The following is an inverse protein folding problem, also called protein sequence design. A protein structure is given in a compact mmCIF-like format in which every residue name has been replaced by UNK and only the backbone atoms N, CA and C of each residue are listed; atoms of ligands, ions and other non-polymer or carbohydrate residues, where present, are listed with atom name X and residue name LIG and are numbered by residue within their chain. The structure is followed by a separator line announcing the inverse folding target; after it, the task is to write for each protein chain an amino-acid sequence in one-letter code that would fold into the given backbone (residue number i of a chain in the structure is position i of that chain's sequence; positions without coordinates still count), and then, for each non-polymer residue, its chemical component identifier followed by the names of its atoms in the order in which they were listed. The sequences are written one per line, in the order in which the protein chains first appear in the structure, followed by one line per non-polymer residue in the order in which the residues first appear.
data_IF_621791755721
#
_entry.id   IF_621791755721
#
_cell.length_a   1.000
_cell.length_b   1.000
_cell.length_c   1.000
_cell.angle_alpha   90.00
_cell.angle_beta   90.00
_cell.angle_gamma   90.00
#
_symmetry.space_group_name_H-M   'P 1'
#
loop_
_entity.id
_entity.type
_entity.pdbx_description
1 polymer ?
#
# COMPACT_ATOMS: atom_id res chain seq x y z
N UNK A 1 -0.45 -30.16 -21.65
CA UNK A 1 -0.74 -32.04 -20.90
C UNK A 1 -0.40 -30.99 -19.61
N UNK A 2 -1.60 -31.55 -18.25
CA UNK A 2 -1.24 -30.87 -16.80
C UNK A 2 -0.23 -31.20 -16.55
N UNK A 3 0.50 -30.14 -15.83
CA UNK A 3 1.47 -30.13 -14.98
C UNK A 3 1.99 -31.11 -13.64
N UNK A 4 3.11 -32.36 -13.68
CA UNK A 4 3.17 -33.24 -12.87
C UNK A 4 3.04 -32.11 -11.31
N UNK A 5 3.01 -31.31 -10.77
CA UNK A 5 2.89 -31.06 -9.55
C UNK A 5 1.19 -30.64 -9.29
N UNK A 6 0.61 -30.31 -10.14
CA UNK A 6 -1.04 -30.48 -10.22
C UNK A 6 -1.24 -31.61 -10.44
N UNK A 7 -0.86 -32.56 -11.16
CA UNK A 7 -1.01 -34.30 -10.73
C UNK A 7 -1.25 -34.90 -9.48
N UNK A 8 0.19 -34.73 -9.07
CA UNK A 8 0.79 -34.85 -8.19
C UNK A 8 -0.35 -34.65 -6.61
N UNK A 9 -0.41 -33.60 -6.56
CA UNK A 9 -1.39 -32.53 -5.63
C UNK A 9 -3.23 -33.30 -5.81
N UNK A 10 -3.34 -33.76 -6.74
CA UNK A 10 -5.02 -33.59 -7.37
C UNK A 10 -5.08 -35.36 -6.80
N UNK A 11 -3.99 -36.02 -6.96
CA UNK A 11 -4.06 -37.31 -5.91
C UNK A 11 -4.28 -37.02 -4.99
N UNK A 12 -3.12 -36.76 -4.16
CA UNK A 12 -3.32 -36.29 -2.82
C UNK A 12 -4.71 -36.02 -2.29
N UNK A 13 -5.03 -34.51 -3.19
CA UNK A 13 -6.10 -34.19 -2.69
C UNK A 13 -7.19 -35.19 -2.35
N UNK A 14 -7.78 -36.01 -3.13
CA UNK A 14 -8.78 -37.08 -3.71
C UNK A 14 -8.79 -37.76 -2.86
N UNK A 15 -7.61 -38.46 -1.76
CA UNK A 15 -7.48 -39.37 -0.96
C UNK A 15 -7.54 -38.61 0.53
N UNK A 16 -7.37 -36.80 0.38
CA UNK A 16 -7.23 -36.48 1.93
C UNK A 16 -8.81 -36.16 1.88
N UNK A 17 -9.93 -35.63 0.61
CA UNK A 17 -11.02 -35.64 0.58
C UNK A 17 -12.08 -37.25 1.37
N UNK A 18 -11.68 -37.85 1.10
CA UNK A 18 -11.74 -38.93 1.28
C UNK A 18 -11.69 -39.21 2.98
N UNK A 19 -11.20 -38.44 3.63
CA UNK A 19 -10.71 -38.97 5.33
C UNK A 19 -12.01 -37.80 5.77
N UNK A 20 -12.91 -37.10 5.31
CA UNK A 20 -13.22 -36.13 5.73
C UNK A 20 -14.57 -36.83 5.79
N UNK A 21 -15.38 -37.18 7.39
CA UNK A 21 -16.40 -37.98 6.96
C UNK A 21 -18.05 -37.31 6.67
N UNK A 22 -18.45 -38.00 6.12
CA UNK A 22 -19.41 -37.99 5.12
C UNK A 22 -20.92 -37.19 5.43
N UNK A 23 -21.12 -37.51 7.30
CA UNK A 23 -21.59 -36.68 7.62
C UNK A 23 -21.71 -35.24 7.86
N UNK A 24 -20.14 -34.90 8.09
CA UNK A 24 -19.82 -33.33 8.17
C UNK A 24 -20.24 -32.62 7.09
N UNK A 25 -20.68 -31.64 7.25
CA UNK A 25 -21.81 -30.67 6.28
C UNK A 25 -21.39 -28.80 6.68
N UNK A 26 -21.46 -27.96 5.65
CA UNK A 26 -21.58 -27.03 5.85
C UNK A 26 -20.00 -26.03 6.53
N UNK A 27 -20.33 -25.67 7.37
CA UNK A 27 -18.84 -25.03 7.84
C UNK A 27 -17.82 -26.10 8.68
N UNK A 28 -18.74 -26.55 9.49
CA UNK A 28 -17.79 -27.84 10.12
C UNK A 28 -17.09 -29.28 9.34
N UNK A 29 -17.48 -28.84 8.15
CA UNK A 29 -16.70 -29.70 7.16
C UNK A 29 -15.40 -29.01 6.68
N UNK A 30 -15.30 -28.09 6.77
CA UNK A 30 -14.07 -27.08 6.59
C UNK A 30 -13.34 -26.87 7.72
N UNK A 31 -14.36 -27.19 9.05
CA UNK A 31 -12.81 -27.01 9.88
C UNK A 31 -12.57 -28.81 10.34
N UNK A 32 -13.11 -29.14 9.89
CA UNK A 32 -12.51 -30.98 9.65
C UNK A 32 -11.47 -31.05 8.50
N UNK A 33 -11.74 -30.98 7.50
CA UNK A 33 -10.69 -30.71 6.67
C UNK A 33 -9.74 -29.78 7.04
N UNK A 34 -9.65 -28.73 8.10
CA UNK A 34 -8.37 -28.09 8.39
C UNK A 34 -7.37 -29.10 9.42
N UNK A 35 -8.39 -30.15 10.00
CA UNK A 35 -7.51 -31.18 11.00
C UNK A 35 -6.72 -32.02 10.14
N UNK A 36 -7.49 -32.21 9.29
CA UNK A 36 -6.77 -33.32 8.25
C UNK A 36 -5.85 -33.16 7.65
N UNK A 37 -5.44 -31.82 6.95
CA UNK A 37 -4.29 -30.73 6.76
C UNK A 37 -3.06 -30.85 7.71
N UNK A 38 -3.75 -30.46 8.87
CA UNK A 38 -2.45 -30.49 10.18
C UNK A 38 -2.20 -31.80 10.37
N UNK A 39 -3.10 -32.91 10.06
CA UNK A 39 -2.27 -34.27 10.76
C UNK A 39 -1.46 -34.55 9.31
N UNK A 40 -0.98 -34.00 8.40
CA UNK A 40 -0.57 -34.63 7.01
C UNK A 40 1.29 -34.15 7.39
N UNK A 41 1.89 -35.04 6.97
CA UNK A 41 3.57 -34.30 7.32
C UNK A 41 3.65 -33.43 6.46
N UNK A 42 4.57 -33.06 6.63
CA UNK A 42 4.98 -31.41 6.00
C UNK A 42 5.23 -32.03 4.22
N UNK A 43 5.74 -32.88 4.21
CA UNK A 43 6.25 -33.67 2.85
C UNK A 43 5.22 -33.45 1.97
N UNK A 44 3.68 -33.84 2.45
CA UNK A 44 2.36 -33.72 1.55
C UNK A 44 1.93 -32.36 1.57
N UNK A 45 2.57 -31.84 2.75
CA UNK A 45 1.74 -30.06 2.57
C UNK A 45 2.73 -29.42 1.39
N UNK A 46 3.73 -29.64 1.47
CA UNK A 46 4.26 -29.28 0.38
C UNK A 46 4.33 -29.61 -0.75
N UNK A 47 4.05 -30.78 -1.02
CA UNK A 47 3.10 -31.34 -2.50
C UNK A 47 1.84 -30.61 -2.96
N UNK A 48 0.91 -30.09 -2.14
CA UNK A 48 0.33 -29.38 -2.24
C UNK A 48 0.34 -27.44 -2.84
N UNK A 49 1.70 -27.28 -1.57
CA UNK A 49 1.91 -26.24 -1.70
C UNK A 49 2.72 -25.95 -3.51
N UNK A 50 3.11 -26.51 -3.96
CA UNK A 50 3.95 -26.76 -5.43
C UNK A 50 3.48 -26.40 -6.00
N UNK A 51 1.98 -26.82 -6.38
CA UNK A 51 0.57 -27.38 -6.81
C UNK A 51 0.20 -25.42 -7.07
N UNK A 52 0.51 -24.95 -5.69
CA UNK A 52 -0.41 -23.58 -6.00
C UNK A 52 0.95 -22.82 -6.04
N UNK A 53 1.95 -22.92 -5.68
CA UNK A 53 2.93 -22.21 -6.49
C UNK A 53 3.26 -22.31 -8.14
N UNK A 54 2.90 -23.41 -8.36
CA UNK A 54 2.96 -23.71 -10.02
C UNK A 54 1.95 -22.06 -10.53
N UNK A 55 0.37 -22.28 -9.91
CA UNK A 55 -0.65 -21.69 -10.70
C UNK A 55 0.01 -20.06 -10.48
N UNK A 56 0.84 -19.80 -8.99
CA UNK A 56 1.05 -18.27 -9.00
C UNK A 56 2.03 -17.92 -9.69
N UNK A 57 2.92 -18.99 -10.42
CA UNK A 57 4.33 -18.47 -11.69
C UNK A 57 4.08 -18.71 -12.74
N UNK A 58 2.30 -19.75 -12.90
CA UNK A 58 1.89 -19.07 -14.72
C UNK A 58 0.90 -17.78 -14.46
N UNK A 59 0.93 -17.10 -12.96
CA UNK A 59 0.27 -15.81 -13.16
C UNK A 59 1.09 -14.82 -14.34
N UNK A 60 2.69 -15.35 -14.18
CA UNK A 60 3.71 -14.18 -14.74
C UNK A 60 3.38 -14.44 -16.30
N UNK A 61 3.42 -15.84 -16.63
CA UNK A 61 3.84 -16.08 -18.04
C UNK A 61 2.80 -15.98 -18.58
N UNK A 62 1.53 -15.75 -18.32
CA UNK A 62 0.17 -15.38 -18.70
C UNK A 62 -0.46 -13.81 -18.97
N UNK A 63 0.69 -13.13 -17.41
CA UNK A 63 0.16 -11.91 -17.96
C UNK A 63 -1.00 -11.84 -17.27
N UNK A 64 -1.46 -12.79 -16.25
CA UNK A 64 -2.65 -12.46 -15.23
C UNK A 64 -2.17 -11.08 -14.38
N UNK A 65 -3.53 -10.34 -14.34
CA UNK A 65 -3.54 -9.34 -12.99
C UNK A 65 -4.26 -10.26 -11.76
N UNK A 66 -5.08 -11.06 -11.89
CA UNK A 66 -5.86 -11.71 -10.90
C UNK A 66 -6.06 -13.16 -11.49
N UNK A 67 -6.46 -13.79 -10.16
CA UNK A 67 -6.93 -15.41 -10.22
C UNK A 67 -7.61 -15.88 -8.81
N UNK A 68 -8.64 -16.77 -9.77
CA UNK A 68 -9.44 -16.85 -8.99
C UNK A 68 -9.29 -18.50 -8.82
N UNK A 69 -10.08 -18.84 -7.77
CA UNK A 69 -9.97 -20.55 -6.81
C UNK A 69 -10.67 -21.18 -5.78
N UNK A 70 -11.25 -22.21 -6.57
CA UNK A 70 -12.25 -22.62 -5.13
C UNK A 70 -13.54 -21.90 -5.56
N UNK A 71 -14.61 -22.15 -4.81
CA UNK A 71 -16.03 -22.10 -4.60
C UNK A 71 -16.79 -22.60 -5.67
N UNK A 72 -18.21 -22.44 -5.66
CA UNK A 72 -19.09 -23.24 -6.91
C UNK A 72 -18.81 -23.08 -8.00
N UNK A 73 -18.52 -21.27 -8.08
CA UNK A 73 -18.27 -20.03 -9.21
C UNK A 73 -17.18 -20.40 -10.06
N UNK A 74 -16.03 -21.09 -9.45
CA UNK A 74 -15.25 -21.23 -10.96
C UNK A 74 -15.19 -22.98 -11.29
N UNK A 75 -16.40 -23.35 -11.34
CA UNK A 75 -16.67 -24.23 -11.71
C UNK A 75 -15.70 -25.53 -11.70
N UNK A 76 -14.68 -25.37 -10.47
CA UNK A 76 -13.35 -26.45 -10.76
C UNK A 76 -12.30 -26.14 -11.21
N UNK A 77 -12.12 -25.10 -12.40
CA UNK A 77 -11.14 -24.20 -12.51
C UNK A 77 -10.37 -23.59 -12.20
N UNK A 78 -9.07 -23.38 -12.71
CA UNK A 78 -8.41 -22.13 -11.79
C UNK A 78 -8.86 -20.81 -13.21
N UNK A 79 -9.21 -19.66 -12.91
CA UNK A 79 -9.28 -18.30 -13.59
C UNK A 79 -8.20 -17.74 -13.42
N UNK A 80 -8.00 -17.05 -14.31
CA UNK A 80 -7.14 -15.91 -14.87
C UNK A 80 -8.04 -14.44 -15.36
N UNK A 81 -7.27 -13.31 -14.84
CA UNK A 81 -7.92 -11.81 -15.29
C UNK A 81 -6.58 -11.59 -16.44
N UNK A 82 -6.51 -11.88 -17.74
CA UNK A 82 -5.27 -11.17 -18.22
C UNK A 82 -6.00 -9.99 -19.34
N UNK A 83 -5.09 -8.74 -19.35
CA UNK A 83 -6.12 -7.64 -19.47
C UNK A 83 -7.51 -7.08 -19.71
N UNK A 84 -7.55 -7.29 -18.30
CA UNK A 84 -9.35 -7.23 -17.71
C UNK A 84 -10.10 -8.35 -18.31
N UNK A 85 -10.04 -8.69 -19.18
CA UNK A 85 -10.94 -10.98 -19.45
C UNK A 85 -10.62 -11.64 -18.82
N UNK A 86 -11.67 -11.97 -18.06
CA UNK A 86 -11.60 -13.42 -16.79
C UNK A 86 -12.02 -14.19 -17.64
N UNK A 87 -10.97 -15.37 -17.72
CA UNK A 87 -11.73 -17.02 -18.19
C UNK A 87 -10.83 -18.12 -17.11
N UNK A 88 -11.47 -19.12 -17.54
CA UNK A 88 -11.05 -20.07 -17.23
C UNK A 88 -9.31 -20.67 -17.89
N UNK A 89 -8.09 -21.45 -17.02
CA UNK A 89 -7.56 -21.45 -17.94
C UNK A 89 -7.21 -23.78 -17.57
N UNK A 90 -8.17 -24.47 -18.35
CA UNK A 90 -8.02 -25.74 -17.99
C UNK A 90 -6.44 -26.49 -17.61
N UNK A 91 -5.38 -25.69 -18.64
CA UNK A 91 -4.12 -26.43 -18.45
C UNK A 91 -4.06 -26.45 -17.17
N UNK A 92 -4.34 -25.75 -16.12
CA UNK A 92 -3.93 -26.02 -14.73
C UNK A 92 -4.77 -26.88 -13.94
N UNK A 93 -5.47 -27.75 -14.42
CA UNK A 93 -5.93 -29.16 -14.02
C UNK A 93 -7.85 -28.39 -13.50
N UNK A 94 -8.25 -29.43 -12.95
CA UNK A 94 -9.58 -29.19 -12.28
C UNK A 94 -9.81 -29.78 -11.18
N UNK A 95 -10.53 -29.27 -10.22
CA UNK A 95 -10.62 -29.73 -8.81
C UNK A 95 -12.23 -29.58 -8.57
N UNK A 96 -12.72 -30.70 -7.09
CA UNK A 96 -13.63 -30.55 -6.98
C UNK A 96 -13.74 -29.63 -5.93
N UNK A 97 -14.98 -28.72 -5.32
CA UNK A 97 -14.93 -28.23 -4.26
C UNK A 97 -14.44 -28.52 -2.82
N UNK A 98 -14.89 -29.78 -2.77
CA UNK A 98 -13.83 -30.41 -1.63
C UNK A 98 -11.45 -30.25 -1.62
N UNK A 99 -11.86 -30.58 -2.80
CA UNK A 99 -10.42 -30.86 -3.58
C UNK A 99 -9.32 -29.28 -3.49
N UNK A 100 -10.43 -28.11 -3.68
CA UNK A 100 -10.07 -27.05 -3.53
C UNK A 100 -10.13 -26.05 -2.41
N UNK A 101 -11.07 -26.80 -1.59
CA UNK A 101 -10.77 -26.39 0.20
C UNK A 101 -9.60 -26.75 1.22
N UNK A 102 -9.07 -28.03 0.82
CA UNK A 102 -8.01 -28.66 1.23
C UNK A 102 -7.15 -27.92 0.75
N UNK A 103 -7.38 -27.51 -0.03
CA UNK A 103 -5.71 -27.07 -0.86
C UNK A 103 -5.49 -25.35 -0.67
N UNK A 104 -6.45 -24.94 -0.23
CA UNK A 104 -6.95 -23.47 0.22
C UNK A 104 -6.42 -23.53 1.85
N UNK A 105 -6.63 -24.70 2.15
CA UNK A 105 -6.96 -24.76 4.12
C UNK A 105 -5.26 -24.71 4.08
N UNK A 106 -4.71 -25.38 2.98
CA UNK A 106 -3.09 -25.70 3.32
C UNK A 106 -2.63 -24.55 3.02
N UNK A 107 -2.77 -22.83 2.03
CA UNK A 107 -2.14 -22.08 2.17
C UNK A 107 -2.21 -21.19 3.35
N UNK A 108 -2.93 -21.48 4.24
CA UNK A 108 -3.34 -20.06 5.07
C UNK A 108 -2.85 -20.92 6.70
N UNK A 109 -2.00 -19.94 7.22
CA UNK A 109 -1.69 -20.56 8.97
C UNK A 109 -2.87 -20.57 9.57
N UNK A 110 -2.58 -21.63 10.97
CA UNK A 110 -3.30 -21.99 11.91
C UNK A 110 -4.01 -20.49 12.49
N UNK A 111 -3.42 -19.28 12.83
CA UNK A 111 -4.03 -18.31 13.19
C UNK A 111 -4.93 -17.64 12.10
N UNK A 112 -4.41 -17.38 10.71
CA UNK A 112 -5.50 -17.03 9.63
C UNK A 112 -6.60 -17.59 9.57
N UNK A 113 -6.90 -18.89 10.05
CA UNK A 113 -8.00 -19.90 9.94
C UNK A 113 -8.51 -19.64 11.04
N UNK A 114 -8.48 -19.44 12.43
CA UNK A 114 -9.10 -18.73 13.39
C UNK A 114 -10.23 -16.98 12.78
N UNK A 115 -9.21 -16.47 12.28
CA UNK A 115 -9.57 -15.11 11.68
C UNK A 115 -10.23 -15.59 10.59
N UNK A 116 -10.27 -16.32 9.71
CA UNK A 116 -11.46 -16.73 8.96
C UNK A 116 -12.91 -17.21 9.37
N UNK A 117 -12.62 -18.06 10.76
CA UNK A 117 -13.90 -18.81 11.01
C UNK A 117 -14.28 -18.04 11.90
N UNK A 118 -14.10 -16.97 12.46
CA UNK A 118 -14.66 -15.73 12.98
C UNK A 118 -15.46 -14.66 12.33
N UNK A 119 -14.90 -14.17 10.94
CA UNK A 119 -15.10 -13.31 10.14
C UNK A 119 -15.85 -13.92 8.90
N UNK A 120 -15.56 -15.09 8.56
CA UNK A 120 -15.95 -15.79 7.42
C UNK A 120 -15.22 -15.15 6.01
N UNK A 121 -14.37 -14.65 6.14
CA UNK A 121 -13.45 -14.05 5.25
C UNK A 121 -11.82 -13.51 5.60
N UNK A 122 -10.52 -13.48 5.16
CA UNK A 122 -9.43 -13.57 5.51
C UNK A 122 -9.18 -12.92 4.33
N UNK A 123 -8.33 -11.63 4.30
CA UNK A 123 -7.66 -10.91 3.59
C UNK A 123 -5.94 -11.06 4.11
N UNK A 124 -5.10 -10.88 3.21
CA UNK A 124 -3.73 -11.32 3.67
C UNK A 124 -2.86 -11.58 2.41
N UNK A 125 -1.76 -11.09 2.90
CA UNK A 125 -0.72 -10.87 1.82
C UNK A 125 -0.18 -12.58 1.69
N UNK A 126 0.56 -13.06 0.39
CA UNK A 126 1.10 -13.92 0.28
C UNK A 126 2.29 -14.19 -0.71
N UNK A 127 3.60 -15.07 -0.82
CA UNK A 127 4.84 -14.45 -1.61
C UNK A 127 5.47 -15.89 -1.39
N UNK A 128 5.25 -15.87 -2.86
CA UNK A 128 6.44 -17.05 -3.54
C UNK A 128 7.91 -16.56 -4.19
N UNK A 129 9.04 -17.21 -4.47
CA UNK A 129 9.95 -17.28 -4.91
C UNK A 129 9.61 -17.88 -6.31
N UNK A 130 9.90 -16.78 -7.53
CA UNK A 130 9.73 -17.62 -8.67
C UNK A 130 10.70 -17.94 -9.77
N UNK A 131 11.86 -18.27 -10.31
CA UNK A 131 13.03 -18.22 -11.13
C UNK A 131 13.23 -16.82 -11.53
N UNK A 132 12.31 -16.25 -11.87
CA UNK A 132 12.65 -14.58 -12.06
C UNK A 132 12.68 -13.72 -10.87
N UNK A 133 12.20 -14.03 -9.75
CA UNK A 133 12.65 -13.37 -8.59
C UNK A 133 11.32 -13.38 -7.73
N UNK A 134 11.12 -12.76 -6.47
CA UNK A 134 10.20 -12.96 -5.35
C UNK A 134 9.09 -12.09 -6.04
N UNK A 135 7.77 -13.14 -6.33
CA UNK A 135 6.24 -12.73 -6.75
C UNK A 135 5.40 -12.00 -5.23
N UNK A 136 4.91 -11.46 -5.31
CA UNK A 136 4.27 -11.03 -3.87
C UNK A 136 2.44 -11.27 -4.55
N UNK A 137 1.72 -11.22 -3.72
CA UNK A 137 -0.06 -11.21 -3.93
C UNK A 137 -0.91 -10.61 -2.85
N UNK A 138 -2.22 -10.03 -3.20
CA UNK A 138 -3.02 -9.98 -2.35
C UNK A 138 -4.22 -10.94 -2.71
N UNK A 139 -4.04 -11.50 -1.45
CA UNK A 139 -5.62 -12.23 -1.54
C UNK A 139 -6.38 -12.23 -0.31
N UNK A 140 -7.74 -12.29 -0.95
CA UNK A 140 -9.00 -12.41 0.27
C UNK A 140 -9.45 -14.11 -0.05
N UNK A 141 -9.95 -14.65 0.44
CA UNK A 141 -9.91 -15.66 0.93
C UNK A 141 -11.53 -16.01 1.68
N UNK A 142 -12.54 -16.20 1.54
CA UNK A 142 -13.80 -16.31 1.72
C UNK A 142 -15.16 -17.36 1.48
N UNK A 143 -16.44 -17.52 2.51
CA UNK A 143 -17.20 -18.56 2.29
C UNK A 143 -17.93 -18.03 0.99
N UNK A 144 -17.97 -19.24 0.20
CA UNK A 144 -19.12 -19.49 -1.29
C UNK A 144 -19.82 -20.57 -0.87
N UNK A 145 -21.13 -20.48 -0.65
CA UNK A 145 -22.12 -21.76 -0.47
C UNK A 145 -21.48 -22.92 0.49
N UNK A 146 -20.82 -22.44 1.41
CA UNK A 146 -19.92 -23.18 2.53
C UNK A 146 -18.71 -23.87 2.16
N UNK A 147 -18.21 -23.50 0.44
CA UNK A 147 -17.10 -23.71 0.36
C UNK A 147 -15.81 -22.64 -0.12
N UNK A 148 -14.57 -22.68 0.04
CA UNK A 148 -13.57 -21.61 0.28
C UNK A 148 -13.58 -20.75 -0.81
N UNK A 149 -13.70 -20.09 -1.15
CA UNK A 149 -13.42 -19.21 -2.66
C UNK A 149 -12.56 -18.19 -2.22
N UNK A 150 -11.15 -18.49 -3.32
CA UNK A 150 -9.76 -17.70 -3.42
C UNK A 150 -10.04 -16.44 -4.03
N UNK A 151 -9.77 -15.33 -4.15
CA UNK A 151 -9.43 -14.02 -4.93
C UNK A 151 -8.32 -13.63 -4.78
N UNK A 152 -7.43 -13.34 -5.66
CA UNK A 152 -5.94 -13.12 -5.83
C UNK A 152 -5.73 -12.45 -6.88
N UNK A 153 -4.55 -11.08 -6.36
CA UNK A 153 -4.24 -10.00 -7.49
C UNK A 153 -2.66 -10.18 -7.13
N UNK A 154 -2.11 -10.45 -8.25
CA UNK A 154 -0.17 -10.38 -8.65
C UNK A 154 0.20 -8.98 -7.90
N UNK A 155 0.93 -8.42 -7.43
CA UNK A 155 1.34 -7.28 -7.13
C UNK A 155 2.48 -6.49 -7.97
N UNK A 156 2.42 -6.20 -9.03
CA UNK A 156 3.58 -5.84 -9.77
C UNK A 156 3.84 -4.49 -9.54
N UNK A 157 4.99 -4.25 -8.87
CA UNK A 157 5.35 -2.66 -8.80
C UNK A 157 6.99 -2.72 -8.70
N UNK A 158 7.04 -2.19 -9.69
CA UNK A 158 8.34 -1.71 -10.23
C UNK A 158 8.47 -0.44 -9.49
N UNK A 159 9.93 0.16 -8.85
CA UNK A 159 10.22 0.85 -8.31
C UNK A 159 10.67 2.32 -8.97
N UNK A 160 9.95 3.77 -9.04
CA UNK A 160 9.96 4.59 -10.38
C UNK A 160 11.38 4.82 -9.66
N UNK A 161 12.36 6.05 -10.53
CA UNK A 161 13.62 6.53 -10.03
C UNK A 161 13.03 7.74 -9.06
N UNK A 162 13.50 7.76 -7.67
CA UNK A 162 13.35 9.25 -7.70
C UNK A 162 13.62 10.45 -8.41
N UNK A 163 14.21 11.08 -9.21
CA UNK A 163 14.16 11.67 -9.82
C UNK A 163 12.31 12.19 -10.63
N UNK A 164 12.42 11.27 -11.06
CA UNK A 164 10.62 11.10 -11.72
C UNK A 164 9.74 11.77 -10.48
N UNK A 165 9.47 12.09 -9.33
CA UNK A 165 8.54 12.76 -8.47
C UNK A 165 9.29 14.01 -8.58
N UNK A 166 9.89 14.62 -9.63
CA UNK A 166 10.10 16.00 -10.14
C UNK A 166 10.11 17.04 -8.75
N UNK A 167 10.69 16.56 -7.22
CA UNK A 167 10.61 17.90 -6.62
C UNK A 167 11.81 18.79 -6.36
N UNK A 168 11.56 19.88 -6.06
CA UNK A 168 12.47 21.04 -5.87
C UNK A 168 13.94 20.18 -4.73
N UNK A 169 15.11 20.50 -5.10
CA UNK A 169 16.23 20.26 -4.95
C UNK A 169 16.05 20.67 -3.23
N UNK A 170 15.86 21.15 -2.39
CA UNK A 170 15.76 21.81 -1.17
C UNK A 170 14.68 20.03 -0.26
N UNK A 171 13.65 20.31 -0.92
CA UNK A 171 12.41 18.93 -0.99
C UNK A 171 12.86 17.70 -0.77
N UNK A 172 14.01 17.72 -1.84
CA UNK A 172 14.41 16.42 -1.94
C UNK A 172 15.96 16.07 -1.08
N UNK A 173 15.96 17.14 -0.36
CA UNK A 173 17.13 16.89 0.61
C UNK A 173 15.95 16.75 1.82
N UNK A 174 15.22 17.16 2.41
CA UNK A 174 14.11 16.98 3.19
C UNK A 174 13.73 15.47 3.32
N UNK A 175 13.60 15.00 2.08
CA UNK A 175 13.69 13.30 2.05
C UNK A 175 14.77 12.64 2.51
N UNK A 176 15.70 12.77 2.05
CA UNK A 176 17.16 11.79 2.44
C UNK A 176 17.26 11.93 3.87
N UNK A 177 17.59 10.55 4.20
CA UNK A 177 18.37 10.24 5.70
C UNK A 177 19.64 11.30 5.95
N UNK A 178 20.48 11.13 4.79
CA UNK A 178 21.36 12.60 4.72
C UNK A 178 21.89 14.09 5.05
N UNK A 179 20.11 14.48 4.97
CA UNK A 179 20.32 15.87 4.85
C UNK A 179 19.54 16.17 5.91
N UNK A 180 18.72 15.33 6.05
CA UNK A 180 17.23 15.50 7.34
C UNK A 180 17.26 14.25 8.40
N UNK A 181 17.45 14.24 9.40
CA UNK A 181 17.81 13.26 9.98
C UNK A 181 16.68 12.97 10.72
N UNK A 182 15.50 13.96 11.30
CA UNK A 182 14.39 13.66 11.72
C UNK A 182 13.54 14.60 11.55
N UNK A 183 12.36 14.38 12.48
CA UNK A 183 10.60 14.60 11.67
C UNK A 183 9.61 14.11 10.96
N UNK A 184 8.50 14.62 10.83
CA UNK A 184 7.50 13.93 10.53
C UNK A 184 7.40 14.65 8.67
N UNK A 185 7.30 13.81 7.50
CA UNK A 185 6.98 14.22 6.28
C UNK A 185 5.39 13.63 6.07
N UNK A 186 4.55 13.98 5.66
CA UNK A 186 3.42 13.60 5.21
C UNK A 186 3.20 13.15 3.68
N UNK A 187 2.65 12.08 3.01
CA UNK A 187 2.51 12.14 1.60
C UNK A 187 0.82 11.79 1.43
N UNK A 188 0.35 12.61 1.29
CA UNK A 188 -1.60 12.64 1.13
C UNK A 188 -1.80 12.83 -0.29
N UNK A 189 -3.15 12.07 -0.35
CA UNK A 189 -4.02 12.52 -1.32
C UNK A 189 -5.24 10.87 -1.52
N UNK A 190 -5.97 11.24 -2.18
CA UNK A 190 -7.04 10.38 -2.22
C UNK A 190 -6.78 8.99 -2.65
N UNK A 191 -7.63 7.85 -2.56
CA UNK A 191 -7.17 6.58 -3.24
C UNK A 191 -6.73 6.46 -4.42
N UNK A 192 -5.75 6.07 -5.23
CA UNK A 192 -5.13 5.77 -6.19
C UNK A 192 -4.06 6.92 -6.43
N UNK A 193 -4.27 8.14 -5.62
CA UNK A 193 -3.56 9.19 -5.91
C UNK A 193 -1.77 8.74 -5.85
N UNK A 194 -1.09 7.83 -5.83
CA UNK A 194 0.46 7.20 -6.15
C UNK A 194 0.86 7.26 -4.78
N UNK A 195 0.63 7.41 -3.36
CA UNK A 195 0.79 7.69 -2.01
C UNK A 195 1.94 6.36 -2.02
N UNK A 196 1.53 5.19 -2.02
CA UNK A 196 2.31 4.09 -2.20
C UNK A 196 3.70 3.88 -2.66
N UNK A 197 3.70 4.01 -4.39
CA UNK A 197 4.29 4.31 -5.01
C UNK A 197 5.87 5.32 -4.63
N UNK A 198 5.33 6.50 -4.01
CA UNK A 198 6.10 7.37 -3.32
C UNK A 198 7.08 7.21 -2.09
N UNK A 199 6.27 6.72 -1.89
CA UNK A 199 6.96 5.89 -0.40
C UNK A 199 7.68 5.02 -0.62
N UNK A 200 7.73 3.97 -1.58
CA UNK A 200 8.60 3.09 -1.99
C UNK A 200 9.51 3.75 -2.70
N UNK A 201 9.73 4.92 -3.74
CA UNK A 201 10.41 5.48 -4.39
C UNK A 201 11.24 6.17 -3.04
N UNK A 202 11.05 6.96 -2.32
CA UNK A 202 11.46 7.47 -1.12
C UNK A 202 12.50 6.33 -0.17
N UNK A 203 12.00 5.65 0.23
CA UNK A 203 12.32 3.91 0.69
C UNK A 203 13.81 3.63 -0.11
N UNK A 204 13.35 2.95 -1.30
CA UNK A 204 14.18 2.84 -2.46
C UNK A 204 16.03 4.12 -2.51
N UNK A 205 15.73 4.72 -2.38
CA UNK A 205 15.76 6.43 -2.35
C UNK A 205 17.35 6.41 -1.09
N UNK A 206 16.68 6.12 0.19
CA UNK A 206 17.30 6.20 0.90
C UNK A 206 18.46 4.98 1.34
N UNK A 207 17.66 3.77 0.61
CA UNK A 207 18.16 2.53 0.83
C UNK A 207 19.55 2.23 0.04
N UNK A 208 19.68 3.27 -1.56
CA UNK A 208 20.62 3.12 -2.17
C UNK A 208 21.77 4.50 -1.37
N UNK A 209 21.35 4.99 -1.16
CA UNK A 209 22.37 6.07 -0.74
C UNK A 209 22.47 6.45 0.48
N UNK A 210 21.68 6.13 1.74
CA UNK A 210 22.10 6.17 2.99
C UNK A 210 22.48 4.87 4.15
N UNK A 211 23.88 4.86 4.77
CA UNK A 211 23.31 3.69 6.11
C UNK A 211 22.51 4.01 7.18
N UNK A 212 21.73 3.23 7.39
CA UNK A 212 20.47 3.48 8.45
C UNK A 212 19.42 2.15 8.11
N UNK A 213 18.77 2.51 9.56
CA UNK A 213 17.50 1.01 9.67
C UNK A 213 16.11 1.51 9.36
N UNK A 214 15.26 1.31 8.30
CA UNK A 214 14.45 1.78 8.28
C UNK A 214 12.86 1.25 8.76
N UNK A 215 12.29 1.02 9.26
CA UNK A 215 11.26 0.17 9.40
C UNK A 215 9.80 0.41 8.90
N UNK A 216 9.14 -0.14 8.04
CA UNK A 216 8.02 0.03 7.13
C UNK A 216 7.14 -0.81 7.97
N UNK A 217 6.05 0.16 8.27
CA UNK A 217 4.54 -0.41 8.91
C UNK A 217 3.27 -0.21 8.25
N UNK A 218 2.80 -1.59 7.73
CA UNK A 218 1.61 -0.87 6.46
C UNK A 218 0.61 -2.22 6.51
N UNK A 219 -0.19 -2.20 6.02
CA UNK A 219 -1.47 -2.79 5.26
C UNK A 219 -2.52 -2.69 4.06
N UNK A 220 -1.78 -3.74 3.59
CA UNK A 220 -0.96 -4.85 3.24
C UNK A 220 0.76 -4.28 2.58
N UNK A 221 1.58 -4.47 2.83
CA UNK A 221 2.89 -4.06 2.45
C UNK A 221 2.65 -4.34 0.40
N UNK A 222 2.77 -3.11 -0.09
CA UNK A 222 3.06 -3.28 -1.57
C UNK A 222 4.27 -3.86 -2.03
N UNK A 223 4.92 -3.10 -1.73
CA UNK A 223 6.77 -3.59 -1.92
C UNK A 223 7.11 -4.58 -1.33
N UNK A 224 8.13 -5.20 -1.96
CA UNK A 224 9.22 -5.64 -0.70
C UNK A 224 10.73 -5.02 -1.20
N UNK A 225 11.21 -4.06 -0.26
CA UNK A 225 12.41 -3.75 -0.27
C UNK A 225 13.25 -4.42 0.37
N UNK A 226 14.54 -5.16 -1.10
CA UNK A 226 15.53 -5.85 -0.11
C UNK A 226 16.93 -4.95 -0.01
N UNK A 227 17.42 -5.05 0.99
CA UNK A 227 18.13 -4.43 1.95
C UNK A 227 19.53 -4.20 0.64
N UNK A 228 19.67 -2.93 0.89
CA UNK A 228 21.38 -2.42 -0.02
C UNK A 228 22.20 -1.97 0.89
N UNK A 229 22.23 -0.34 1.15
CA UNK A 229 22.85 0.45 2.43
C UNK A 229 22.13 0.38 3.36
N UNK A 230 20.89 0.42 3.30
CA UNK A 230 20.30 0.15 4.57
C UNK A 230 19.34 -1.21 5.11
N UNK A 231 19.39 -0.94 6.09
CA UNK A 231 18.54 -2.47 6.64
C UNK A 231 16.99 -1.95 6.42
N UNK A 232 16.52 -2.87 6.23
CA UNK A 232 15.14 -2.71 6.09
C UNK A 232 13.84 -3.78 6.39
N UNK A 233 13.54 -3.28 7.46
CA UNK A 233 12.12 -4.14 8.26
C UNK A 233 10.82 -3.76 7.86
N UNK A 234 10.35 -4.58 6.95
CA UNK A 234 8.49 -4.40 6.65
C UNK A 234 7.79 -4.92 7.63
N UNK A 235 6.88 -4.77 8.25
CA UNK A 235 6.06 -5.28 9.26
C UNK A 235 3.94 -5.11 8.24
N UNK A 236 3.38 -5.94 8.29
CA UNK A 236 2.20 -6.07 7.96
C UNK A 236 1.48 -6.03 9.08
N UNK A 237 0.60 -5.09 9.30
CA UNK A 237 -0.94 -5.09 10.03
C UNK A 237 -1.36 -6.01 10.31
N UNK A 238 -1.97 -6.55 11.40
CA UNK A 238 -2.71 -8.02 11.12
C UNK A 238 -1.76 -9.43 11.26
N UNK A 239 -0.64 -9.18 10.37
CA UNK A 239 0.14 -10.52 10.35
C UNK A 239 1.65 -10.28 11.27
N UNK A 240 2.21 -9.52 11.55
CA UNK A 240 3.67 -9.17 12.12
C UNK A 240 3.36 -8.43 12.89
N UNK A 241 2.78 -7.43 13.04
CA UNK A 241 2.15 -6.66 14.57
C UNK A 241 0.92 -6.61 13.90
N UNK A 242 0.33 -6.21 15.28
CA UNK A 242 -1.64 -6.15 15.75
C UNK A 242 -2.60 -4.78 15.17
N UNK A 243 -1.29 -3.65 15.02
CA UNK A 243 -1.88 -2.83 15.20
C UNK A 243 -0.61 -1.27 14.15
N UNK A 244 -1.53 -0.25 13.70
CA UNK A 244 -0.44 0.94 13.32
C UNK A 244 0.44 1.65 14.51
N UNK A 245 -0.55 1.39 15.56
CA UNK A 245 -0.06 2.16 16.68
C UNK A 245 1.19 1.38 16.90
N UNK A 246 0.75 -0.36 17.47
CA UNK A 246 2.10 -1.05 17.87
C UNK A 246 3.15 -1.40 17.30
N UNK A 247 2.40 -1.19 15.53
CA UNK A 247 4.01 -1.33 14.92
C UNK A 247 5.13 -0.06 15.54
N UNK A 248 4.26 1.06 15.66
CA UNK A 248 5.49 2.43 16.10
C UNK A 248 5.75 2.07 17.31
N UNK A 249 5.00 2.09 18.31
CA UNK A 249 5.87 1.68 19.48
C UNK A 249 6.67 0.98 19.37
N UNK A 250 6.63 -0.78 19.37
CA UNK A 250 7.40 -1.58 19.16
C UNK A 250 9.10 -0.98 17.93
N UNK A 251 8.87 0.05 17.30
CA UNK A 251 9.70 0.04 15.90
C UNK A 251 11.05 1.38 17.20
N UNK A 252 10.36 2.00 18.16
CA UNK A 252 10.93 2.49 19.02
C UNK A 252 11.85 2.31 19.83
N UNK A 253 11.98 0.64 19.62
CA UNK A 253 12.72 -0.06 20.62
C UNK A 253 13.68 -1.08 19.26
N UNK A 254 13.09 -0.72 18.41
CA UNK A 254 14.12 -1.67 17.00
C UNK A 254 15.63 -0.66 16.25
N UNK A 255 16.19 0.47 17.46
CA UNK A 255 16.90 1.21 16.73
C UNK A 255 16.78 1.57 15.86
N UNK A 256 15.63 2.30 15.02
CA UNK A 256 15.13 2.71 13.47
C UNK A 256 15.80 4.18 13.38
N UNK A 257 15.90 4.74 12.09
CA UNK A 257 16.49 5.60 11.48
C UNK A 257 15.29 6.67 10.77
N UNK A 258 14.87 5.69 10.59
CA UNK A 258 13.54 5.78 9.76
C UNK A 258 12.07 4.80 9.62
N UNK A 259 11.01 5.71 10.29
CA UNK A 259 9.76 4.72 9.96
C UNK A 259 8.70 5.45 9.31
N UNK A 260 8.14 4.27 8.52
CA UNK A 260 7.66 4.73 7.69
C UNK A 260 5.90 4.00 8.17
N UNK A 261 5.22 4.96 7.93
CA UNK A 261 3.61 4.03 8.04
C UNK A 261 2.74 4.37 7.18
N UNK A 262 2.30 3.46 6.37
CA UNK A 262 2.27 3.26 4.92
C UNK A 262 0.56 4.17 4.99
N UNK A 263 -0.22 4.17 6.30
CA UNK A 263 -1.36 5.03 6.90
C UNK A 263 -1.69 5.36 7.97
N UNK A 264 -2.21 6.48 8.22
CA UNK A 264 -2.76 7.19 9.57
C UNK A 264 -4.34 7.17 9.74
N UNK A 265 -5.13 6.22 10.19
CA UNK A 265 -6.59 6.57 10.76
C UNK A 265 -7.07 7.68 11.79
N UNK A 266 -6.71 6.66 12.75
CA UNK A 266 -6.86 7.17 13.95
C UNK A 266 -6.25 7.97 14.85
N UNK A 267 -7.01 8.58 15.92
CA UNK A 267 -6.28 9.59 16.77
C UNK A 267 -4.93 8.78 17.59
N UNK A 268 -5.20 7.72 18.19
CA UNK A 268 -3.99 6.16 18.47
C UNK A 268 -2.82 6.88 17.33
N UNK A 269 -3.30 6.42 16.91
CA UNK A 269 -1.97 6.32 15.27
C UNK A 269 -1.40 7.12 15.26
N UNK A 270 -2.07 8.92 14.96
CA UNK A 270 -1.43 10.34 15.35
C UNK A 270 -0.74 10.32 16.39
N UNK A 271 -0.88 9.74 17.49
CA UNK A 271 -0.37 10.11 18.75
C UNK A 271 1.16 9.60 18.65
N UNK A 272 1.18 8.22 18.23
CA UNK A 272 2.36 7.41 18.27
C UNK A 272 3.23 7.77 17.27
N UNK A 273 2.40 8.41 16.25
CA UNK A 273 3.52 8.98 14.84
C UNK A 273 4.48 10.20 15.30
N UNK A 274 3.33 11.52 16.23
CA UNK A 274 3.87 12.13 16.94
C UNK A 274 4.83 11.99 17.85
N UNK A 275 4.92 11.29 19.04
CA UNK A 275 5.72 10.55 19.75
C UNK A 275 6.89 10.25 19.01
N UNK A 276 6.56 9.30 18.19
CA UNK A 276 8.23 8.44 17.05
C UNK A 276 8.64 10.18 16.60
N UNK A 277 8.03 11.05 16.19
CA UNK A 277 8.90 12.13 15.92
C UNK A 277 9.65 13.15 16.74
N UNK A 278 9.02 12.90 17.89
CA UNK A 278 9.42 13.87 19.12
C UNK A 278 10.69 13.15 19.55
N UNK A 279 10.71 11.94 19.39
CA UNK A 279 11.92 11.15 20.00
C UNK A 279 13.17 11.26 18.79
N UNK A 280 13.10 12.32 18.33
CA UNK A 280 14.06 12.64 17.14
C UNK A 280 14.24 11.62 15.82
N UNK A 281 13.13 10.76 15.32
CA UNK A 281 13.28 9.60 14.79
C UNK A 281 12.37 10.55 12.94
N UNK A 282 13.09 10.31 12.10
CA UNK A 282 12.77 10.66 10.72
C UNK A 282 11.51 9.48 10.62
N UNK A 283 10.60 10.24 10.28
CA UNK A 283 9.01 9.66 10.28
C UNK A 283 8.38 9.85 8.35
N UNK A 284 7.93 9.14 8.26
CA UNK A 284 7.28 9.16 6.90
C UNK A 284 6.00 8.38 7.18
N UNK A 285 4.67 9.01 7.12
CA UNK A 285 3.49 8.87 7.43
C UNK A 285 2.34 8.99 6.09
N UNK A 286 1.33 8.19 5.36
CA UNK A 286 0.25 8.91 4.77
C UNK A 286 -1.47 9.10 5.34
N UNK A 287 -1.90 10.52 4.89
CA UNK A 287 -3.47 10.69 4.96
C UNK A 287 -4.18 10.84 3.84
N UNK A 288 -5.49 10.06 3.83
CA UNK A 288 -6.22 10.17 2.85
C UNK A 288 -6.83 11.95 2.15
N UNK A 289 -6.53 12.94 2.61
CA UNK A 289 -6.63 14.39 2.39
C UNK A 289 -5.85 14.58 1.04
N UNK A 290 -6.62 15.84 0.18
CA UNK A 290 -6.10 16.84 -0.69
C UNK A 290 -5.11 17.72 -1.00
N UNK A 291 -5.14 18.31 -0.21
CA UNK A 291 -4.04 19.75 0.61
C UNK A 291 -3.12 19.54 1.87
N UNK A 292 -2.46 20.00 2.15
CA UNK A 292 -1.55 20.29 3.06
C UNK A 292 -2.22 20.94 4.27
N UNK A 293 -3.30 21.80 4.15
CA UNK A 293 -3.68 22.38 5.25
C UNK A 293 -4.49 21.62 5.64
N UNK A 294 -5.59 20.60 4.72
CA UNK A 294 -6.68 19.26 4.84
C UNK A 294 -6.35 18.65 5.72
N UNK A 295 -4.74 18.08 5.76
CA UNK A 295 -3.69 17.33 6.77
C UNK A 295 -3.88 17.95 7.28
N UNK A 296 -3.16 18.98 7.71
CA UNK A 296 -2.93 19.69 9.34
C UNK A 296 -4.51 19.55 10.11
N UNK A 297 -5.39 20.35 9.16
CA UNK A 297 -7.12 20.35 10.07
C UNK A 297 -7.81 19.19 10.80
N UNK A 298 -6.84 17.76 9.58
CA UNK A 298 -7.41 16.61 9.62
C UNK A 298 -7.21 15.59 11.00
N UNK A 299 -5.72 16.31 11.09
CA UNK A 299 -5.21 15.73 12.83
C UNK A 299 -5.57 16.25 13.22
N UNK A 300 -6.17 17.49 13.72
CA UNK A 300 -6.40 18.61 15.05
C UNK A 300 -7.62 18.14 14.94
N UNK A 301 -8.63 18.17 14.14
CA UNK A 301 -10.03 17.66 14.34
C UNK A 301 -10.06 16.23 15.04
N UNK A 302 -9.37 15.01 14.51
CA UNK A 302 -9.39 13.47 15.28
C UNK A 302 -8.73 13.75 16.52
N UNK A 303 -8.38 14.80 17.06
CA UNK A 303 -7.66 15.01 18.26
C UNK A 303 -8.39 15.60 19.80
N UNK A 304 -8.74 14.75 20.47
CA UNK A 304 -9.88 15.51 21.51
C UNK A 304 -9.72 16.52 21.77
N UNK A 305 -10.77 17.69 22.20
CA UNK A 305 -10.47 19.42 22.00
C UNK A 305 -9.39 19.82 23.28
N UNK A 306 -9.62 19.10 24.42
CA UNK A 306 -8.60 19.28 25.54
C UNK A 306 -7.23 19.18 24.95
N UNK A 307 -7.18 18.08 24.31
CA UNK A 307 -5.54 17.83 23.79
C UNK A 307 -5.22 18.54 22.66
N UNK A 308 -6.18 19.31 21.65
CA UNK A 308 -5.54 19.92 20.22
C UNK A 308 -4.59 21.47 20.40
N UNK A 309 -4.34 21.70 21.44
CA UNK A 309 -3.46 23.30 21.77
C UNK A 309 -2.28 22.40 21.42
N UNK A 310 -1.99 21.07 22.35
CA UNK A 310 -0.64 20.24 22.96
C UNK A 310 -0.38 19.97 21.50
N UNK A 311 -1.10 19.35 20.69
CA UNK A 311 -1.42 18.41 19.34
C UNK A 311 -0.36 19.80 18.23
N UNK A 312 -1.09 20.46 18.54
CA UNK A 312 -0.88 21.86 17.74
C UNK A 312 0.54 22.18 17.89
N UNK A 313 1.29 22.46 18.82
CA UNK A 313 2.14 23.03 19.29
C UNK A 313 3.26 21.91 18.74
N UNK A 314 3.09 20.59 19.15
CA UNK A 314 3.99 19.39 18.84
C UNK A 314 3.99 19.77 17.39
N UNK A 315 3.00 19.76 16.03
CA UNK A 315 3.02 19.59 14.85
C UNK A 315 3.78 20.49 14.40
N UNK A 316 3.40 21.78 14.45
CA UNK A 316 4.25 22.70 13.92
C UNK A 316 5.50 22.76 14.31
N UNK A 317 5.88 21.85 15.18
CA UNK A 317 7.62 21.68 15.44
C UNK A 317 8.21 20.58 14.66
N UNK A 318 7.12 19.79 14.42
CA UNK A 318 7.65 18.70 14.07
C UNK A 318 7.63 18.19 12.29
N UNK A 319 6.61 18.82 11.85
CA UNK A 319 5.88 18.44 10.64
C UNK A 319 7.33 19.60 9.86
N UNK A 320 7.80 18.65 8.96
CA UNK A 320 8.78 19.37 8.22
C UNK A 320 8.03 19.34 6.45
N UNK A 321 7.85 18.67 6.40
CA UNK A 321 6.88 18.75 4.58
C UNK A 321 5.98 18.07 4.89
N UNK A 322 4.28 18.20 3.64
CA UNK A 322 3.26 17.94 3.14
C UNK A 322 3.61 17.91 1.79
N UNK A 323 2.85 16.77 1.11
CA UNK A 323 3.25 16.59 -0.18
C UNK A 323 1.73 15.89 -0.89
N UNK A 324 0.89 16.85 -1.25
CA UNK A 324 -0.42 16.56 -1.29
C UNK A 324 -0.18 16.05 -3.08
N UNK A 325 -0.98 14.97 -3.48
CA UNK A 325 -0.46 14.01 -4.62
C UNK A 325 -1.99 14.01 -5.53
N UNK A 326 -1.77 13.91 -6.84
CA UNK A 326 -2.94 13.62 -7.57
C UNK A 326 -2.24 12.96 -8.98
N UNK A 327 -2.86 11.82 -9.62
CA UNK A 327 -2.54 11.62 -10.80
C UNK A 327 -3.65 11.77 -11.94
N UNK A 328 -3.21 12.59 -13.01
CA UNK A 328 -3.90 13.14 -13.74
C UNK A 328 -3.33 12.69 -15.18
N UNK A 329 -4.59 12.12 -15.83
CA UNK A 329 -4.38 11.69 -17.60
C UNK A 329 -4.12 12.73 -18.26
N UNK A 330 -2.87 12.23 -19.05
CA UNK A 330 -1.86 12.89 -19.88
C UNK A 330 -1.93 12.84 -21.06
N UNK A 331 -1.57 14.07 -22.23
CA UNK A 331 -2.54 13.67 -23.37
C UNK A 331 -1.81 12.36 -24.40
N UNK A 332 -1.13 11.39 -24.15
CA UNK A 332 -0.76 10.45 -24.50
C UNK A 332 -1.52 9.24 -23.94
N UNK A 333 -2.37 9.53 -23.10
CA UNK A 333 -3.37 8.55 -22.27
C UNK A 333 -2.49 7.81 -21.08
N UNK A 334 -1.59 8.36 -20.66
CA UNK A 334 -0.93 7.91 -19.73
C UNK A 334 -1.19 8.63 -18.03
N UNK A 335 -0.67 8.30 -17.05
CA UNK A 335 -0.52 8.92 -15.96
C UNK A 335 0.82 9.69 -15.62
N UNK A 336 0.06 10.91 -15.38
CA UNK A 336 1.26 11.83 -14.33
C UNK A 336 0.76 12.87 -13.43
N UNK A 337 2.39 12.61 -12.26
CA UNK A 337 1.94 13.05 -10.51
C UNK A 337 1.50 14.59 -11.21
N UNK A 338 0.60 15.21 -10.26
CA UNK A 338 0.43 16.56 -9.81
C UNK A 338 0.65 16.45 -8.48
N UNK A 339 1.08 17.81 -7.87
CA UNK A 339 1.34 17.70 -6.50
C UNK A 339 1.48 19.23 -5.91
N UNK A 340 0.81 19.32 -4.94
CA UNK A 340 1.07 20.06 -3.82
C UNK A 340 2.63 20.02 -2.75
N UNK A 341 3.23 21.40 -2.77
CA UNK A 341 4.21 20.71 -1.95
C UNK A 341 4.20 21.85 -0.82
N UNK A 342 4.05 21.64 0.65
CA UNK A 342 4.35 22.59 1.55
C UNK A 342 5.52 21.80 2.35
N UNK A 343 6.53 23.42 2.65
CA UNK A 343 7.72 22.98 3.60
C UNK A 343 7.36 23.82 4.94
N UNK A 344 8.03 23.41 6.12
CA UNK A 344 7.45 23.61 6.66
C UNK A 344 8.44 24.88 7.49
N UNK A 345 8.39 25.86 7.01
CA UNK A 345 8.91 27.54 7.45
C UNK A 345 8.41 28.00 8.50
N UNK A 346 9.32 28.88 9.05
CA UNK A 346 8.62 29.58 10.24
C UNK A 346 7.54 30.72 10.09
N UNK A 347 7.12 31.12 8.71
CA UNK A 347 5.47 31.36 8.46
C UNK A 347 4.42 30.44 8.97
N UNK A 348 4.88 28.72 7.89
CA UNK A 348 4.43 28.18 8.23
C UNK A 348 3.59 27.64 10.01
N UNK A 349 4.96 27.60 10.76
CA UNK A 349 4.71 27.31 12.08
C UNK A 349 4.34 27.92 12.62
N UNK A 350 3.96 29.54 12.24
CA UNK A 350 3.74 30.22 13.22
C UNK A 350 2.31 29.85 12.64
N UNK A 351 1.74 29.99 11.60
CA UNK A 351 0.44 29.72 11.30
C UNK A 351 -0.17 28.55 11.64
N UNK A 352 0.37 27.32 12.10
CA UNK A 352 0.16 26.19 12.53
C UNK A 352 0.13 26.47 14.48
N UNK A 353 0.61 27.15 14.93
CA UNK A 353 0.68 27.19 16.42
C UNK A 353 -0.75 28.33 16.37
N UNK A 354 -1.08 29.34 15.76
CA UNK A 354 -2.19 30.16 16.09
C UNK A 354 -3.40 29.96 15.44
N UNK A 355 -3.06 28.40 15.09
CA UNK A 355 -4.96 28.04 13.94
C UNK A 355 -4.87 29.37 13.41
N UNK A 356 -4.08 29.43 12.29
CA UNK A 356 -4.54 30.19 11.33
C UNK A 356 -3.99 29.79 9.84
N UNK A 357 -4.73 28.31 9.70
CA UNK A 357 -4.30 27.39 8.82
C UNK A 357 -4.55 27.62 7.53
N UNK A 358 -5.52 28.60 7.24
CA UNK A 358 -6.03 29.57 6.19
C UNK A 358 -4.81 30.33 5.34
N UNK A 359 -4.43 30.88 6.14
CA UNK A 359 -2.88 31.57 5.94
C UNK A 359 -2.00 30.98 5.49
N UNK A 360 -1.73 29.20 5.32
CA UNK A 360 -0.82 28.36 5.01
C UNK A 360 -0.86 28.66 3.04
N UNK A 361 -2.17 28.22 2.42
CA UNK A 361 -2.03 28.64 1.38
C UNK A 361 -1.56 29.68 0.39
N UNK A 362 -1.37 30.98 0.92
CA UNK A 362 -0.65 31.99 0.31
C UNK A 362 0.38 31.75 0.82
N UNK A 363 1.12 31.09 1.89
CA UNK A 363 2.93 31.12 2.14
C UNK A 363 2.53 30.15 0.80
N UNK A 364 2.57 28.79 0.81
CA UNK A 364 2.76 27.72 -0.09
C UNK A 364 3.14 29.02 -1.10
N UNK A 365 1.91 29.67 -1.74
CA UNK A 365 2.03 30.16 -3.23
C UNK A 365 3.27 30.93 -3.45
N UNK A 366 3.56 31.87 -2.65
CA UNK A 366 4.94 32.68 -2.49
C UNK A 366 6.40 31.97 -2.67
N UNK A 367 6.52 30.77 -1.89
CA UNK A 367 7.43 30.44 -1.25
C UNK A 367 7.76 29.54 -2.04
N UNK A 368 7.93 29.75 -3.50
CA UNK A 368 8.86 28.90 -4.77
C UNK A 368 10.18 28.80 -4.67
N UNK A 369 10.75 29.22 -4.24
CA UNK A 369 12.60 29.67 -3.79
C UNK A 369 12.49 28.48 -2.92
N UNK A 370 11.70 27.83 -1.77
CA UNK A 370 11.59 27.27 -0.48
C UNK A 370 11.50 25.57 -1.68
N UNK A 371 11.14 25.66 -2.85
CA UNK A 371 10.45 24.51 -3.35
C UNK A 371 9.10 23.98 -3.15
N UNK A 372 7.91 24.86 -2.45
CA UNK A 372 6.74 25.10 -2.27
C UNK A 372 6.51 25.39 -3.45
N UNK A 373 4.97 24.37 -3.44
CA UNK A 373 3.91 24.74 -4.79
C UNK A 373 2.67 24.23 -4.46
N UNK A 374 1.78 24.98 -4.70
CA UNK A 374 -0.15 24.92 -4.65
C UNK A 374 0.12 23.85 -5.81
N UNK A 375 -1.27 23.25 -5.59
CA UNK A 375 -1.78 22.05 -6.51
C UNK A 375 -2.08 22.59 -7.90
N UNK A 376 -2.44 24.06 -7.77
CA UNK A 376 -2.99 24.48 -9.10
C UNK A 376 -1.58 25.02 -10.02
N UNK A 377 -0.22 25.54 -9.09
CA UNK A 377 0.28 26.09 -9.86
C UNK A 377 0.96 25.07 -10.72
N UNK A 378 1.42 23.50 -9.77
CA UNK A 378 1.89 22.52 -11.03
C UNK A 378 1.24 21.84 -11.21
N UNK A 379 -0.22 22.32 -11.76
CA UNK A 379 -1.15 21.79 -12.49
C UNK A 379 -0.92 22.61 -14.20
N UNK A 380 -0.71 24.26 -13.61
CA UNK A 380 -0.70 25.21 -14.57
C UNK A 380 0.42 24.80 -15.62
N UNK A 381 1.66 24.18 -14.69
CA UNK A 381 3.15 23.89 -15.20
C UNK A 381 2.36 22.89 -15.88
N UNK A 382 2.26 21.56 -16.11
CA UNK A 382 1.80 20.45 -16.63
C UNK A 382 1.10 21.06 -17.98
N UNK A 383 -0.27 21.75 -18.01
CA UNK A 383 -0.82 22.22 -18.92
C UNK A 383 0.08 23.22 -20.02
N UNK A 384 0.95 23.92 -19.43
CA UNK A 384 2.15 25.05 -20.49
C UNK A 384 3.11 23.96 -20.84
N UNK A 385 3.63 22.79 -20.15
CA UNK A 385 4.51 22.14 -20.82
C UNK A 385 3.66 20.86 -21.75
N UNK A 386 2.25 21.07 -21.96
CA UNK A 386 1.65 19.87 -23.31
C UNK A 386 1.69 18.58 -22.52
N UNK A 387 1.54 18.47 -21.56
CA UNK A 387 1.86 17.31 -21.11
C UNK A 387 0.14 16.58 -20.55
N UNK A 388 -0.49 17.85 -20.09
CA UNK A 388 -2.14 17.47 -19.67
C UNK A 388 -3.16 18.56 -20.66
N UNK A 389 -4.32 18.19 -20.60
CA UNK A 389 -5.19 19.69 -20.97
C UNK A 389 -5.66 19.84 -20.04
N UNK A 390 -6.01 20.75 -20.91
CA UNK A 390 -6.66 21.99 -19.62
C UNK A 390 -7.97 21.63 -18.97
N UNK A 391 -8.81 21.08 -19.69
CA UNK A 391 -10.18 19.96 -19.04
C UNK A 391 -9.57 19.40 -18.19
N UNK A 392 -8.22 18.42 -18.68
CA UNK A 392 -7.84 17.41 -16.87
C UNK A 392 -7.34 18.34 -15.65
N UNK A 393 -6.86 19.64 -16.05
CA UNK A 393 -6.25 20.60 -15.09
C UNK A 393 -7.28 20.85 -13.89
N UNK A 394 -8.67 21.38 -14.25
CA UNK A 394 -9.84 22.28 -14.04
C UNK A 394 -10.82 20.60 -13.02
N UNK A 395 -10.65 19.48 -13.88
CA UNK A 395 -11.05 18.30 -13.19
C UNK A 395 -10.14 17.71 -11.68
N UNK A 396 -9.01 18.05 -11.69
CA UNK A 396 -8.13 17.68 -11.07
C UNK A 396 -7.71 19.23 -10.05
N UNK A 397 -7.83 20.33 -10.30
CA UNK A 397 -7.75 21.72 -9.08
C UNK A 397 -8.49 21.39 -7.81
N UNK A 398 -7.93 21.92 -6.86
CA UNK A 398 -9.02 22.50 -6.14
C UNK A 398 -9.58 23.78 -5.62
N UNK A 399 -8.66 24.38 -6.35
CA UNK A 399 -9.62 25.84 -6.55
C UNK A 399 -9.17 25.79 -8.45
N UNK A 400 -10.49 26.14 -8.83
CA UNK A 400 -11.32 25.88 -10.15
C UNK A 400 -10.39 27.41 -10.73
N UNK A 401 -11.23 28.23 -10.13
CA UNK A 401 -11.05 29.76 -10.25
C UNK A 401 -9.43 30.08 -10.56
N UNK A 402 -8.66 29.95 -9.64
CA UNK A 402 -7.07 29.97 -9.28
C UNK A 402 -6.14 29.53 -10.61
N UNK A 403 -6.81 28.09 -10.90
CA UNK A 403 -6.36 27.26 -12.15
C UNK A 403 -6.77 28.32 -13.60
N UNK A 404 -7.29 28.87 -13.36
CA UNK A 404 -7.63 29.70 -14.69
C UNK A 404 -7.27 30.79 -14.58
N UNK A 405 -7.20 31.43 -13.67
CA UNK A 405 -5.88 32.46 -13.75
C UNK A 405 -4.86 32.45 -13.84
N UNK A 406 -4.38 31.39 -13.41
CA UNK A 406 -2.63 31.12 -13.66
C UNK A 406 -2.56 30.59 -15.08
N UNK A 407 -3.35 30.23 -15.96
CA UNK A 407 -3.32 29.62 -17.24
C UNK A 407 -3.47 30.76 -18.07
N UNK A 408 -4.31 31.67 -17.90
CA UNK A 408 -5.04 32.81 -18.88
C UNK A 408 -3.99 33.68 -18.61
N UNK A 409 -3.61 34.26 -17.66
CA UNK A 409 -2.35 35.24 -17.38
C UNK A 409 -0.97 35.05 -18.33
N UNK A 410 -0.72 34.48 -18.53
CA UNK A 410 0.41 34.04 -19.28
C UNK A 410 -0.14 34.14 -21.02
N UNK A 411 -0.93 33.44 -21.21
CA UNK A 411 -1.83 33.12 -22.54
C UNK A 411 -1.55 34.63 -23.35
N UNK A 412 -1.49 36.04 -22.65
CA UNK A 412 -1.53 37.17 -22.50
C UNK A 412 -0.18 37.70 -22.72
N UNK A 413 0.94 37.05 -21.95
CA UNK A 413 2.34 37.26 -21.96
C UNK A 413 2.91 36.80 -23.25
N UNK A 414 2.57 35.62 -24.02
CA UNK A 414 3.07 35.10 -24.84
C UNK A 414 2.86 35.87 -26.44
#
# INVERSE_FOLDING_TARGET
MVDQRVLNAKRLLGRLAGQVPVQEEGFGKLQKMAEVIDQQPEELRYTLRQALDFFLISMESHEASDMDLGGVGTNGQVWFRVYGHKKPFPELGSFTVDEADLLLLNLIAPGQRQELWENHQLHFSHQIMSPAGPMRFRATLYLEMNHLALSLRRINVEIRPFKSLGLHKNVARLMSLEYQKRGLILITGISGSGKSSTLDTIIDANNRTSYGHIVVIADPLEHLHVSKKSVIRQREVGRDVKSFRDGVIQALRQDPDIIVIAEMRDAETFSAVLEAADSGHKVFATLHTSSAVESIDRILGETPPLEQQRVRERLASLLACVISQKLVPTLDGKLVLAKEVMVTNGAVRSAIRNNHTDEIYHVIQQSNHEGMVTMEQDLARLVRSNVISFAEALNHANNKKRLEDLVQYQTNLT
#
